data_IF_304174238712
#
_entry.id   IF_304174238712
#
_cell.length_a   1.000
_cell.length_b   1.000
_cell.length_c   1.000
_cell.angle_alpha   90.00
_cell.angle_beta   90.00
_cell.angle_gamma   90.00
#
_symmetry.space_group_name_H-M   'P 1'
#
loop_
_entity.id
_entity.type
_entity.pdbx_description
1 polymer ?
#
# COMPACT_ATOMS: atom_id res chain seq x y z
N UNK A 1 22.54 16.02 -31.68
CA UNK A 1 23.51 15.28 -30.88
C UNK A 1 23.04 14.55 -29.54
N UNK A 2 23.48 13.14 -29.51
CA UNK A 2 22.79 12.36 -28.05
C UNK A 2 23.32 12.65 -27.10
N UNK A 3 22.93 13.54 -25.79
CA UNK A 3 23.56 13.75 -24.83
C UNK A 3 24.43 12.24 -24.02
N UNK A 4 25.33 12.16 -23.65
CA UNK A 4 25.57 11.01 -22.44
C UNK A 4 24.77 11.01 -21.42
N UNK A 5 24.02 9.71 -21.05
CA UNK A 5 23.06 9.57 -20.37
C UNK A 5 24.22 9.29 -18.79
N UNK A 6 23.04 9.98 -17.85
CA UNK A 6 23.79 10.15 -16.54
C UNK A 6 23.88 8.91 -16.08
N UNK A 7 24.77 8.07 -15.44
CA UNK A 7 25.55 6.83 -15.11
C UNK A 7 24.55 6.98 -13.61
N UNK A 8 23.63 5.94 -12.78
CA UNK A 8 23.54 5.57 -12.17
C UNK A 8 23.60 4.58 -10.88
N UNK A 9 24.80 4.54 -10.32
CA UNK A 9 25.55 3.56 -10.22
C UNK A 9 24.74 2.23 -9.31
N UNK A 10 24.10 2.42 -8.31
CA UNK A 10 23.18 1.85 -7.52
C UNK A 10 21.38 1.43 -8.31
N UNK A 11 21.26 0.22 -8.85
CA UNK A 11 19.53 -0.08 -8.85
C UNK A 11 18.35 0.56 -7.95
N UNK A 12 17.14 0.40 -8.98
CA UNK A 12 16.37 1.19 -8.04
C UNK A 12 15.57 0.30 -8.23
N UNK A 13 14.53 0.02 -7.72
CA UNK A 13 13.46 -1.03 -7.39
C UNK A 13 12.26 0.02 -8.59
N UNK A 14 11.69 -0.57 -9.19
CA UNK A 14 10.47 -0.49 -9.51
C UNK A 14 9.06 -1.27 -9.94
N UNK A 15 8.00 -0.71 -9.24
CA UNK A 15 6.89 -1.94 -8.88
C UNK A 15 6.02 -0.84 -9.75
N UNK A 16 5.55 -1.87 -11.10
CA UNK A 16 4.21 -1.23 -11.89
C UNK A 16 2.64 -1.69 -11.36
N UNK A 17 1.80 -0.78 -11.97
CA UNK A 17 0.52 -0.92 -11.61
C UNK A 17 -0.49 -0.96 -12.56
N UNK A 18 -1.53 -0.30 -12.50
CA UNK A 18 -2.69 -0.54 -12.86
C UNK A 18 -3.36 0.60 -13.55
N UNK A 19 -4.63 0.40 -14.47
CA UNK A 19 -5.26 1.46 -15.13
C UNK A 19 -4.78 2.62 -15.52
N UNK A 20 -4.75 3.62 -15.60
CA UNK A 20 -4.25 4.95 -16.29
C UNK A 20 -2.87 5.48 -15.51
N UNK A 21 -2.73 5.08 -14.67
CA UNK A 21 -1.93 5.73 -14.04
C UNK A 21 -0.17 4.25 -14.42
N UNK A 22 -0.75 3.02 -15.11
CA UNK A 22 0.24 2.20 -15.74
C UNK A 22 0.42 3.02 -17.19
N UNK A 23 -0.37 3.57 -17.85
CA UNK A 23 -0.03 4.06 -19.08
C UNK A 23 0.90 5.05 -18.90
N UNK A 24 0.89 6.20 -17.84
CA UNK A 24 1.59 7.43 -17.38
C UNK A 24 2.93 6.87 -16.87
N UNK A 25 3.04 5.75 -16.41
CA UNK A 25 4.22 5.51 -15.48
C UNK A 25 4.65 5.04 -16.87
N UNK A 26 4.49 3.77 -17.87
CA UNK A 26 5.50 3.66 -19.00
C UNK A 26 5.72 5.39 -19.88
N UNK A 27 5.29 6.13 -20.31
CA UNK A 27 5.32 7.27 -20.65
C UNK A 27 6.39 7.89 -19.86
N UNK A 28 6.24 8.22 -18.66
CA UNK A 28 7.25 8.89 -17.48
C UNK A 28 8.94 8.17 -17.85
N UNK A 29 8.37 6.65 -17.74
CA UNK A 29 9.79 6.15 -17.87
C UNK A 29 10.60 6.24 -19.34
N UNK A 30 9.65 6.27 -20.68
CA UNK A 30 10.27 5.92 -21.59
C UNK A 30 10.48 7.15 -22.11
N UNK A 31 9.94 8.16 -21.86
CA UNK A 31 10.19 9.37 -22.58
C UNK A 31 10.78 10.43 -21.39
N UNK A 32 10.68 10.38 -20.01
CA UNK A 32 11.40 11.38 -18.99
C UNK A 32 12.77 10.76 -18.12
N UNK A 33 12.88 9.63 -18.65
CA UNK A 33 13.92 8.63 -17.57
C UNK A 33 14.82 8.24 -18.16
N UNK A 34 14.45 6.84 -18.95
CA UNK A 34 15.18 6.09 -19.41
C UNK A 34 16.13 6.60 -21.08
N UNK A 35 15.74 8.36 -21.69
CA UNK A 35 16.26 8.65 -22.65
C UNK A 35 17.68 9.60 -22.02
N UNK A 36 17.48 9.77 -20.76
CA UNK A 36 18.67 10.62 -19.52
C UNK A 36 19.47 10.07 -18.86
N UNK A 37 18.95 9.06 -18.32
CA UNK A 37 19.43 8.19 -17.32
C UNK A 37 19.70 6.64 -17.51
N UNK A 38 21.65 6.13 -17.73
CA UNK A 38 21.81 4.68 -17.99
C UNK A 38 21.63 3.96 -16.20
N UNK A 39 20.49 3.29 -16.32
CA UNK A 39 19.92 3.04 -14.41
C UNK A 39 19.80 1.66 -14.69
N UNK A 40 20.43 0.90 -13.43
CA UNK A 40 19.65 -0.50 -13.66
C UNK A 40 18.20 -0.42 -12.84
N UNK A 41 17.54 -1.21 -13.42
CA UNK A 41 15.55 -1.71 -12.76
C UNK A 41 15.49 -2.75 -12.38
N UNK A 42 15.19 -3.20 -11.40
CA UNK A 42 14.86 -4.17 -11.03
C UNK A 42 13.22 -3.70 -10.62
N UNK A 43 12.75 -4.39 -11.99
CA UNK A 43 11.34 -4.49 -11.87
C UNK A 43 10.51 -5.76 -11.56
N UNK A 44 9.54 -5.31 -11.03
CA UNK A 44 8.50 -6.30 -10.50
C UNK A 44 6.80 -5.74 -10.95
N UNK A 45 6.21 -6.37 -11.84
CA UNK A 45 4.45 -6.44 -12.21
C UNK A 45 3.83 -6.17 -11.10
N UNK A 46 3.30 -5.19 -10.11
CA UNK A 46 2.25 -5.32 -9.67
C UNK A 46 0.78 -4.80 -9.54
N UNK A 47 0.73 -5.18 -11.02
CA UNK A 47 -0.89 -5.04 -11.89
C UNK A 47 -2.01 -5.98 -11.14
N UNK A 48 -3.02 -5.91 -11.02
CA UNK A 48 -3.94 -7.02 -10.33
C UNK A 48 -3.97 -8.55 -11.46
N UNK A 49 -3.29 -8.31 -11.90
CA UNK A 49 -3.79 -9.94 -13.31
C UNK A 49 -2.30 -10.44 -12.80
N UNK A 50 -0.90 -10.21 -12.55
CA UNK A 50 0.26 -10.30 -11.75
C UNK A 50 0.00 -10.53 -10.74
N UNK A 51 -0.47 -10.06 -9.90
CA UNK A 51 -0.58 -10.19 -8.55
C UNK A 51 -1.29 -11.75 -8.54
N UNK A 52 -2.80 -11.88 -9.00
CA UNK A 52 -3.33 -13.07 -8.79
C UNK A 52 -2.64 -14.21 -9.51
N UNK A 53 -1.90 -13.76 -10.71
CA UNK A 53 -1.04 -14.74 -11.23
C UNK A 53 -0.06 -15.81 -10.44
N UNK A 54 0.60 -14.59 -9.44
CA UNK A 54 1.72 -14.96 -8.26
C UNK A 54 1.17 -15.43 -7.03
N UNK A 55 -0.14 -15.52 -6.78
CA UNK A 55 -1.20 -15.51 -5.39
C UNK A 55 -0.28 -14.66 -4.74
N UNK A 56 -0.49 -13.25 -5.04
CA UNK A 56 0.70 -12.24 -4.56
C UNK A 56 2.21 -11.82 -3.81
N UNK A 57 2.98 -13.26 -4.41
CA UNK A 57 4.11 -13.27 -4.49
C UNK A 57 5.00 -12.30 -4.38
N UNK A 58 4.92 -11.72 -5.57
CA UNK A 58 5.22 -10.52 -6.37
C UNK A 58 5.64 -9.33 -5.48
N UNK A 59 4.43 -8.93 -4.78
CA UNK A 59 4.25 -8.17 -3.88
C UNK A 59 5.10 -7.85 -2.47
N UNK A 60 5.46 -9.46 -2.52
CA UNK A 60 6.31 -9.13 -0.81
C UNK A 60 7.73 -9.50 -1.87
N UNK A 61 7.87 -10.05 -3.17
CA UNK A 61 9.30 -10.42 -3.65
C UNK A 61 9.62 -8.65 -3.42
N UNK A 62 8.94 -7.80 -4.36
CA UNK A 62 9.29 -6.75 -4.40
C UNK A 62 9.74 -5.80 -3.13
N UNK A 63 9.24 -6.22 -2.12
CA UNK A 63 9.32 -5.56 -0.66
C UNK A 63 10.31 -5.62 -0.12
N UNK A 64 10.64 -6.96 -0.46
CA UNK A 64 11.98 -7.54 0.01
C UNK A 64 13.61 -7.12 -0.84
N UNK A 65 13.13 -6.96 -2.13
CA UNK A 65 13.65 -6.40 -3.16
C UNK A 65 13.86 -4.49 -2.60
N UNK A 66 13.41 -3.71 -2.37
CA UNK A 66 13.36 -2.37 -1.45
C UNK A 66 14.02 -2.32 -0.26
N UNK A 67 13.97 -3.56 0.43
CA UNK A 67 14.68 -3.75 1.67
C UNK A 67 16.57 -4.35 1.08
N UNK A 68 16.77 -4.56 -0.03
CA UNK A 68 18.14 -4.70 -0.54
C UNK A 68 18.62 -3.86 -1.18
N UNK A 69 17.71 -2.72 -2.14
CA UNK A 69 18.08 -1.93 -2.87
C UNK A 69 18.22 -0.43 -2.31
N UNK A 70 17.13 -0.64 -1.45
CA UNK A 70 16.68 0.77 -0.62
C UNK A 70 15.78 1.97 -0.98
N UNK A 71 15.51 1.85 -2.54
CA UNK A 71 15.21 3.25 -3.01
C UNK A 71 13.94 1.92 -3.96
N UNK A 72 12.67 2.25 -3.65
CA UNK A 72 12.11 1.88 -4.59
C UNK A 72 10.93 3.22 -4.75
N UNK A 73 10.11 3.28 -6.58
CA UNK A 73 9.80 3.95 -6.83
C UNK A 73 8.12 2.46 -7.00
N UNK A 74 7.09 3.36 -7.37
CA UNK A 74 6.19 2.85 -7.24
C UNK A 74 4.72 3.43 -8.04
N UNK A 75 3.94 2.11 -8.98
CA UNK A 75 3.06 3.23 -9.84
C UNK A 75 1.77 2.70 -8.54
N UNK A 76 0.74 3.43 -8.84
CA UNK A 76 -0.50 3.24 -8.17
C UNK A 76 -1.02 1.98 -8.48
N UNK A 77 -2.27 0.94 -8.06
CA UNK A 77 -2.36 -0.59 -7.59
C UNK A 77 -3.80 -0.44 -7.08
N UNK A 78 -4.32 -1.47 -7.98
CA UNK A 78 -5.71 -1.46 -7.67
C UNK A 78 -5.95 -2.69 -5.97
N UNK A 79 -6.59 -2.05 -5.20
CA UNK A 79 -6.97 -3.03 -3.86
C UNK A 79 -8.58 -3.65 -4.51
N UNK A 80 -8.69 -4.76 -4.55
CA UNK A 80 -9.86 -5.36 -5.19
C UNK A 80 -10.49 -5.37 -3.68
N UNK A 81 -12.13 -4.59 -4.39
CA UNK A 81 -13.19 -5.40 -2.99
C UNK A 81 -13.82 -6.53 -4.53
N UNK A 82 -15.37 -6.98 -3.60
CA UNK A 82 -16.19 -8.01 -4.71
C UNK A 82 -16.69 -7.73 -6.01
N UNK A 83 -16.65 -5.98 -6.49
CA UNK A 83 -16.69 -5.73 -7.97
C UNK A 83 -15.88 -5.65 -8.67
N UNK A 84 -14.45 -5.74 -8.08
CA UNK A 84 -13.06 -6.15 -9.00
C UNK A 84 -12.47 -7.28 -8.49
N UNK A 85 -12.64 -8.11 -8.03
CA UNK A 85 -12.99 -9.80 -8.06
C UNK A 85 -13.63 -10.52 -9.16
N UNK A 86 -14.68 -10.01 -9.62
CA UNK A 86 -15.60 -10.14 -10.47
C UNK A 86 -14.95 -9.76 -11.96
N UNK A 87 -14.54 -8.25 -12.08
CA UNK A 87 -14.22 -7.26 -13.31
C UNK A 87 -12.91 -8.07 -13.53
N UNK A 88 -12.48 -8.74 -13.16
CA UNK A 88 -10.62 -9.46 -13.43
C UNK A 88 -10.66 -10.64 -13.12
N UNK A 89 -11.82 -11.07 -12.51
CA UNK A 89 -11.93 -12.93 -12.25
C UNK A 89 -10.60 -13.00 -11.48
N UNK A 90 -10.62 -12.54 -10.41
CA UNK A 90 -9.61 -12.83 -9.50
C UNK A 90 -9.81 -14.31 -8.55
N UNK A 91 -8.45 -15.27 -7.94
CA UNK A 91 -8.69 -16.15 -7.31
C UNK A 91 -9.63 -15.99 -5.82
N UNK A 92 -8.88 -14.37 -5.57
CA UNK A 92 -9.69 -14.01 -3.91
C UNK A 92 -9.29 -12.76 -4.07
N UNK A 93 -9.93 -12.01 -3.11
CA UNK A 93 -10.05 -10.69 -2.79
C UNK A 93 -8.03 -10.66 -2.05
N UNK A 94 -7.55 -10.16 -2.58
CA UNK A 94 -6.16 -9.84 -2.54
C UNK A 94 -6.19 -8.85 -1.56
N UNK A 95 -5.14 -8.33 -0.54
CA UNK A 95 -4.80 -7.18 -0.17
C UNK A 95 -4.19 -6.23 -0.36
N UNK A 96 -4.26 -5.15 0.14
CA UNK A 96 -3.41 -3.90 -0.63
C UNK A 96 -1.97 -3.87 -0.36
N UNK A 97 -1.57 -3.95 -1.85
CA UNK A 97 -0.08 -4.08 -1.81
C UNK A 97 0.65 -2.93 -1.46
N UNK A 98 -0.29 -2.09 -1.22
CA UNK A 98 0.54 -0.62 -0.10
C UNK A 98 0.60 -1.16 1.18
N UNK A 99 -0.43 -1.77 1.89
CA UNK A 99 -0.19 -2.12 3.19
C UNK A 99 0.69 -3.68 3.27
N UNK A 100 0.98 -4.28 2.18
CA UNK A 100 1.89 -5.40 2.28
C UNK A 100 3.15 -4.79 2.43
N UNK A 101 3.83 -4.22 2.01
CA UNK A 101 4.89 -3.41 1.25
C UNK A 101 5.27 -2.95 2.40
N UNK A 102 4.57 -1.61 3.20
CA UNK A 102 4.70 -1.12 4.35
C UNK A 102 5.35 -2.02 5.43
N UNK A 103 3.95 -3.32 5.82
CA UNK A 103 4.12 -4.20 6.88
C UNK A 103 5.72 -4.62 6.78
N UNK A 104 6.61 -5.20 5.73
CA UNK A 104 7.68 -5.58 5.55
C UNK A 104 8.86 -4.54 5.51
N UNK A 105 8.68 -2.85 5.04
CA UNK A 105 9.72 -2.71 4.91
C UNK A 105 9.73 -1.47 6.46
N UNK A 106 8.61 -1.69 7.30
CA UNK A 106 8.36 -0.75 8.36
C UNK A 106 8.53 0.49 8.33
N UNK A 107 7.62 1.77 8.84
CA UNK A 107 8.06 3.27 8.80
C UNK A 107 6.64 4.14 8.42
N UNK A 108 7.56 5.09 8.43
CA UNK A 108 6.25 6.51 7.74
C UNK A 108 6.46 6.93 6.72
N UNK A 109 5.24 7.21 6.21
CA UNK A 109 4.54 7.93 4.73
C UNK A 109 4.93 9.24 5.19
N UNK A 110 5.41 9.77 4.67
CA UNK A 110 5.24 11.62 4.38
C UNK A 110 4.83 11.86 3.30
N UNK A 111 3.74 12.65 3.68
CA UNK A 111 3.03 13.15 1.85
C UNK A 111 3.04 14.83 2.19
N UNK A 112 3.63 15.18 0.66
CA UNK A 112 4.01 16.75 0.73
C UNK A 112 3.16 17.17 -0.41
N UNK A 113 2.71 18.57 -0.30
CA UNK A 113 2.10 18.99 -1.45
C UNK A 113 3.64 19.47 -2.77
N UNK A 114 3.10 19.64 -4.14
CA UNK A 114 4.09 20.14 -4.70
C UNK A 114 3.16 21.68 -5.18
N UNK A 115 3.70 22.69 -4.80
CA UNK A 115 3.12 24.30 -5.07
C UNK A 115 3.57 24.74 -5.99
N UNK A 116 2.07 25.01 -7.00
CA UNK A 116 2.56 25.87 -8.23
C UNK A 116 2.07 27.47 -7.78
N UNK A 117 3.01 28.27 -8.20
CA UNK A 117 2.47 29.10 -8.35
C UNK A 117 1.31 29.95 -8.91
N UNK A 118 0.51 29.42 -10.02
CA UNK A 118 -0.57 29.54 -10.98
C UNK A 118 -1.37 28.91 -10.45
N UNK A 119 -1.69 28.25 -9.31
CA UNK A 119 -2.77 27.27 -8.95
C UNK A 119 -2.61 27.87 -7.79
N UNK A 120 -4.20 27.73 -7.56
CA UNK A 120 -4.72 28.92 -5.98
C UNK A 120 -5.34 27.52 -5.37
N UNK A 121 -4.56 27.70 -4.01
CA UNK A 121 -5.24 27.14 -2.44
C UNK A 121 -6.10 26.99 -2.31
N UNK A 122 -7.25 25.96 -1.71
CA UNK A 122 -8.34 26.32 -1.11
C UNK A 122 -8.39 27.11 0.29
N UNK A 123 -7.45 27.13 0.78
CA UNK A 123 -6.94 27.52 2.20
C UNK A 123 -5.75 28.49 1.73
N UNK A 124 -5.99 29.88 1.38
CA UNK A 124 -5.11 30.64 1.16
C UNK A 124 -3.87 31.42 1.26
N UNK A 125 -4.25 31.49 3.08
CA UNK A 125 -3.04 31.48 4.14
C UNK A 125 -2.19 30.72 3.97
N UNK A 126 -2.34 29.50 3.33
CA UNK A 126 -1.05 28.33 3.59
C UNK A 126 -0.23 28.56 2.60
N UNK A 127 0.92 29.68 2.67
CA UNK A 127 1.99 29.96 2.15
C UNK A 127 3.27 28.79 1.68
N UNK A 128 2.98 27.85 2.77
CA UNK A 128 4.27 27.13 3.19
C UNK A 128 3.86 25.90 2.80
N UNK A 129 4.37 24.21 2.53
CA UNK A 129 4.26 22.79 2.31
C UNK A 129 3.89 22.93 3.98
N UNK A 130 2.87 22.23 3.79
CA UNK A 130 2.42 21.17 5.18
C UNK A 130 2.63 19.94 4.59
N UNK A 131 3.68 19.21 5.76
CA UNK A 131 4.05 18.21 5.39
C UNK A 131 3.37 16.79 6.67
N UNK A 132 2.40 15.87 6.11
CA UNK A 132 2.03 14.83 6.95
C UNK A 132 2.73 13.71 7.17
N UNK A 133 3.58 13.89 8.09
CA UNK A 133 3.60 12.29 8.73
C UNK A 133 2.88 11.17 9.19
N UNK A 134 2.54 10.18 8.50
CA UNK A 134 0.92 9.16 8.87
C UNK A 134 2.18 8.20 8.86
N UNK A 135 2.31 7.31 10.84
CA UNK A 135 2.43 5.96 10.55
C UNK A 135 1.49 4.96 9.92
N UNK A 136 2.35 4.22 9.55
CA UNK A 136 2.11 3.22 8.76
C UNK A 136 1.56 2.28 8.59
N UNK A 137 1.11 1.92 10.48
CA UNK A 137 1.20 0.36 10.91
C UNK A 137 0.32 0.16 11.93
N UNK A 138 -0.49 -1.27 12.04
CA UNK A 138 -1.22 -0.67 12.87
C UNK A 138 -2.74 -0.46 12.68
N UNK A 139 -3.89 0.04 13.72
CA UNK A 139 -4.54 -0.16 14.08
C UNK A 139 -5.89 -0.59 12.62
N UNK A 140 -7.00 0.46 12.10
CA UNK A 140 -7.51 -0.09 11.15
C UNK A 140 -7.15 -1.64 9.52
N UNK A 141 -5.88 -0.66 9.49
CA UNK A 141 -5.05 -1.70 8.57
C UNK A 141 -4.49 -3.35 9.05
N UNK A 142 -4.69 -3.65 10.45
CA UNK A 142 -4.27 -4.90 10.77
C UNK A 142 -5.99 -5.56 11.45
N UNK A 143 -6.58 -4.60 11.89
CA UNK A 143 -7.93 -5.22 12.42
C UNK A 143 -8.43 -6.72 11.59
N UNK A 144 -9.21 -6.88 12.49
CA UNK A 144 -10.10 -8.52 12.02
C UNK A 144 -11.40 -8.15 12.27
N UNK A 145 -12.10 -7.75 11.80
CA UNK A 145 -13.85 -7.07 11.73
C UNK A 145 -14.24 -8.79 11.53
N UNK A 146 -15.54 -8.61 12.20
CA UNK A 146 -16.70 -9.56 12.17
C UNK A 146 -18.27 -9.21 11.71
N UNK A 147 -19.11 -9.81 10.55
CA UNK A 147 -20.32 -9.35 10.93
C UNK A 147 -20.88 -10.63 11.92
N UNK A 148 -21.78 -10.56 12.64
CA UNK A 148 -22.50 -11.17 13.60
C UNK A 148 -23.82 -10.86 13.18
N UNK A 149 -24.67 -12.12 13.27
CA UNK A 149 -26.33 -12.24 12.49
C UNK A 149 -26.98 -12.38 13.86
N UNK A 150 -26.94 -12.59 14.89
CA UNK A 150 -27.71 -12.74 16.62
C UNK A 150 -26.96 -12.10 17.60
N UNK A 151 -27.69 -12.41 18.83
CA UNK A 151 -27.47 -11.94 20.06
C UNK A 151 -25.85 -12.68 20.23
N UNK A 152 -25.14 -12.01 21.12
CA UNK A 152 -24.47 -12.30 21.38
C UNK A 152 -22.92 -11.60 22.55
N UNK A 153 -21.97 -12.55 23.03
CA UNK A 153 -21.47 -11.72 24.08
C UNK A 153 -19.96 -11.33 23.14
N UNK A 154 -19.52 -10.31 22.90
CA UNK A 154 -18.14 -10.16 22.43
C UNK A 154 -17.04 -9.55 23.73
N UNK A 155 -15.98 -10.39 23.41
CA UNK A 155 -14.67 -10.63 24.23
C UNK A 155 -13.65 -10.10 23.79
N UNK A 156 -12.79 -9.69 24.18
CA UNK A 156 -11.50 -9.66 23.97
C UNK A 156 -10.52 -10.63 25.01
N UNK A 157 -9.22 -11.09 24.54
CA UNK A 157 -8.94 -11.98 25.52
C UNK A 157 -7.07 -11.70 25.16
N UNK A 158 -6.08 -11.04 25.69
CA UNK A 158 -5.00 -11.22 26.11
C UNK A 158 -4.27 -12.16 26.04
N UNK A 159 -3.66 -13.11 26.12
CA UNK A 159 -2.71 -14.05 26.59
C UNK A 159 -0.78 -13.56 26.52
N UNK A 160 -0.62 -13.00 27.70
CA UNK A 160 0.53 -13.27 28.08
C UNK A 160 1.85 -14.06 26.96
N UNK A 161 2.84 -13.68 26.67
CA UNK A 161 4.16 -14.74 26.21
C UNK A 161 4.84 -15.50 27.52
N UNK A 162 4.55 -14.46 28.39
CA UNK A 162 5.39 -14.90 29.86
C UNK A 162 4.70 -15.99 31.14
N UNK A 163 3.33 -16.34 30.83
CA UNK A 163 2.74 -17.51 30.96
C UNK A 163 1.60 -16.58 32.30
N UNK A 164 1.71 -15.13 32.39
CA UNK A 164 0.94 -14.89 33.44
C UNK A 164 -1.11 -14.83 33.08
N UNK A 165 -1.14 -14.63 33.77
CA UNK A 165 -2.91 -14.71 33.64
C UNK A 165 -3.03 -13.77 32.34
N UNK A 166 -4.10 -14.69 31.45
CA UNK A 166 -5.18 -13.86 30.80
C UNK A 166 -5.76 -12.95 31.25
N UNK A 167 -5.61 -11.69 30.32
CA UNK A 167 -6.68 -10.66 30.29
C UNK A 167 -8.01 -10.50 29.85
N UNK A 168 -9.05 -10.61 30.13
CA UNK A 168 -10.24 -10.58 29.58
C UNK A 168 -11.09 -9.72 29.86
N UNK A 169 -11.60 -8.67 28.10
CA UNK A 169 -12.64 -7.83 28.13
C UNK A 169 -13.79 -8.33 28.09
N UNK A 170 -14.78 -7.74 28.82
CA UNK A 170 -16.68 -7.50 28.22
C UNK A 170 -16.04 -6.45 27.12
N UNK A 171 -16.55 -6.72 25.65
CA UNK A 171 -16.64 -5.37 24.85
C UNK A 171 -18.00 -4.71 25.09
N UNK A 172 -19.47 -5.69 24.56
CA UNK A 172 -20.36 -5.37 23.98
C UNK A 172 -21.04 -6.68 24.04
N UNK A 173 -22.15 -6.64 24.49
CA UNK A 173 -23.31 -7.97 24.22
C UNK A 173 -24.40 -7.55 22.98
N UNK A 174 -23.96 -8.14 21.84
CA UNK A 174 -25.38 -7.73 20.67
C UNK A 174 -26.34 -8.40 21.15
N UNK A 175 -27.36 -7.37 20.71
CA UNK A 175 -28.57 -8.25 20.73
C UNK A 175 -29.48 -8.71 19.31
N UNK A 176 -30.79 -9.49 19.49
CA UNK A 176 -31.12 -10.13 18.44
C UNK A 176 -31.10 -9.72 16.76
N UNK A 177 -30.44 -8.15 16.57
CA UNK A 177 -30.26 -8.56 15.18
C UNK A 177 -28.90 -8.16 15.10
N UNK A 178 -28.01 -8.51 15.75
CA UNK A 178 -26.47 -8.62 15.52
C UNK A 178 -25.98 -7.37 15.37
N UNK A 179 -24.81 -7.31 14.67
CA UNK A 179 -23.96 -6.24 14.38
C UNK A 179 -22.72 -6.16 14.06
N UNK A 180 -21.53 -5.31 13.75
CA UNK A 180 -20.21 -5.25 13.50
C UNK A 180 -19.60 -5.71 14.47
N UNK A 181 -19.01 -6.23 14.82
CA UNK A 181 -17.43 -6.42 15.24
C UNK A 181 -16.21 -5.22 14.52
N UNK A 182 -15.63 -4.48 15.10
CA UNK A 182 -14.71 -3.92 14.67
C UNK A 182 -13.45 -3.73 15.50
N UNK A 183 -12.44 -4.38 15.26
CA UNK A 183 -11.49 -4.68 15.75
C UNK A 183 -9.95 -5.04 15.78
#
# INVERSE_FOLDING_TARGET
MSFPKIHVENPVVELDGDEMTRIIWAWIKEKLILPYLDIDIKYYDLSIEHRDATDDQVTVDAANAIKQYNVGIKCATITPDEARVKEFNLKKMWRSPNGTIRNILDGTIFRAPILCKNVPRLVPSWSQPIIIGRHGHGDQYKAQDRVVKGAGKFTMTFTPDDGSEPVNVDVFHFGEGGGVIQG
#
